data_IF_188732767966
#
_entry.id   IF_188732767966
#
_cell.length_a   1.000
_cell.length_b   1.000
_cell.length_c   1.000
_cell.angle_alpha   90.00
_cell.angle_beta   90.00
_cell.angle_gamma   90.00
#
_symmetry.space_group_name_H-M   'P 1'
#
loop_
_entity.id
_entity.type
_entity.pdbx_description
1 polymer ?
#
# COMPACT_ATOMS: atom_id res chain seq x y z
N UNK A 1 32.44 43.89 -6.45
CA UNK A 1 31.60 43.27 -7.64
C UNK A 1 31.26 42.02 -7.11
N UNK A 2 29.87 42.31 -6.52
CA UNK A 2 28.65 40.89 -5.66
C UNK A 2 28.75 40.22 -6.84
N UNK A 3 29.12 38.76 -6.28
CA UNK A 3 28.51 37.07 -6.44
C UNK A 3 27.48 37.06 -5.54
N UNK A 4 26.20 37.21 -5.77
CA UNK A 4 25.05 36.70 -5.02
C UNK A 4 25.01 35.21 -5.78
N UNK A 5 25.64 34.34 -4.68
CA UNK A 5 25.22 32.57 -4.92
C UNK A 5 23.56 32.53 -4.35
N UNK A 6 22.84 32.33 -5.53
CA UNK A 6 21.59 31.59 -5.64
C UNK A 6 21.22 30.55 -4.97
N UNK A 7 20.81 30.24 -3.56
CA UNK A 7 20.83 29.42 -3.40
C UNK A 7 19.51 28.61 -3.66
N UNK A 8 19.61 28.09 -4.45
CA UNK A 8 18.13 27.30 -5.04
C UNK A 8 17.79 26.20 -4.25
N UNK A 9 16.77 26.62 -3.99
CA UNK A 9 15.66 25.70 -3.30
C UNK A 9 15.40 24.55 -4.35
N UNK A 10 16.11 23.72 -4.05
CA UNK A 10 16.05 22.46 -4.54
C UNK A 10 15.20 21.42 -4.82
N UNK A 11 13.79 21.57 -5.31
CA UNK A 11 12.49 20.81 -5.07
C UNK A 11 12.94 19.43 -5.79
N UNK A 12 12.51 18.48 -4.56
CA UNK A 12 12.80 17.05 -5.13
C UNK A 12 12.56 17.08 -6.37
N UNK A 13 13.43 16.66 -7.41
CA UNK A 13 12.95 16.00 -8.51
C UNK A 13 12.05 14.69 -8.73
N UNK A 14 11.83 15.06 -9.86
CA UNK A 14 10.40 13.97 -10.09
C UNK A 14 11.47 12.43 -10.42
N UNK A 15 10.61 11.16 -9.48
CA UNK A 15 11.17 10.18 -10.27
C UNK A 15 10.49 9.46 -10.82
N UNK A 16 9.23 9.50 -10.80
CA UNK A 16 8.17 8.83 -11.67
C UNK A 16 7.40 9.86 -12.04
N UNK A 17 7.13 9.95 -13.46
CA UNK A 17 5.89 10.09 -14.05
C UNK A 17 5.33 9.29 -15.14
N UNK A 18 4.12 9.44 -15.12
CA UNK A 18 3.37 8.90 -15.96
C UNK A 18 1.83 9.61 -15.84
N UNK A 19 1.70 9.42 -17.59
CA UNK A 19 -0.05 10.08 -17.64
C UNK A 19 -0.51 8.92 -18.66
N UNK A 20 -1.93 8.76 -18.16
CA UNK A 20 -2.78 8.56 -19.28
C UNK A 20 -2.44 6.47 -19.46
N UNK A 21 -1.38 6.06 -18.70
CA UNK A 21 -1.15 4.50 -19.00
C UNK A 21 -2.23 3.61 -18.75
N UNK A 22 -2.11 3.07 -19.54
CA UNK A 22 -3.35 2.11 -20.42
C UNK A 22 -2.72 0.59 -20.36
N UNK A 23 -3.31 -0.52 -20.33
CA UNK A 23 -3.06 -1.46 -20.57
C UNK A 23 -4.49 -2.70 -20.50
N UNK A 24 -4.21 -3.74 -21.67
CA UNK A 24 -5.31 -4.30 -21.91
C UNK A 24 -4.89 -5.62 -21.72
N UNK A 25 -5.62 -7.05 -21.54
CA UNK A 25 -5.50 -8.39 -22.00
C UNK A 25 -6.70 -9.18 -22.79
N UNK A 26 -6.74 -9.20 -23.93
CA UNK A 26 -7.60 -9.16 -24.58
C UNK A 26 -8.63 -8.35 -24.65
N UNK A 27 -9.80 -8.62 -24.08
CA UNK A 27 -10.74 -7.79 -23.78
C UNK A 27 -11.19 -6.87 -22.60
N UNK A 28 -10.19 -7.81 -21.71
CA UNK A 28 -10.25 -7.45 -20.30
C UNK A 28 -9.10 -5.87 -19.67
N UNK A 29 -9.65 -4.74 -19.57
CA UNK A 29 -9.03 -3.96 -19.24
C UNK A 29 -8.58 -3.78 -18.03
N UNK A 30 -7.25 -3.64 -17.86
CA UNK A 30 -6.15 -4.02 -16.01
C UNK A 30 -5.84 -2.38 -15.84
N UNK A 31 -5.47 -1.43 -16.66
CA UNK A 31 -5.31 -0.09 -16.21
C UNK A 31 -6.37 0.73 -17.44
N UNK A 32 -6.84 1.78 -16.85
CA UNK A 32 -7.23 2.37 -17.59
C UNK A 32 -7.23 3.98 -17.91
N UNK A 33 -6.01 4.04 -18.30
CA UNK A 33 -5.44 5.64 -17.97
C UNK A 33 -4.94 6.39 -16.60
N UNK A 34 -4.07 5.81 -15.78
CA UNK A 34 -3.56 5.62 -14.68
C UNK A 34 -2.82 6.99 -14.98
N UNK A 35 -2.70 7.76 -13.92
CA UNK A 35 -1.74 9.05 -13.17
C UNK A 35 -0.80 9.09 -12.31
N UNK A 36 0.45 9.24 -12.64
CA UNK A 36 1.29 8.54 -11.01
C UNK A 36 2.23 10.23 -11.51
N UNK A 37 2.37 10.51 -10.05
CA UNK A 37 3.75 11.76 -9.47
C UNK A 37 4.45 11.19 -8.86
N UNK A 38 5.70 11.17 -8.93
CA UNK A 38 6.34 10.62 -7.51
C UNK A 38 7.46 11.43 -7.41
N UNK A 39 7.84 11.82 -6.22
CA UNK A 39 8.66 12.56 -5.78
C UNK A 39 9.80 11.67 -5.67
N UNK A 40 10.97 12.28 -6.00
CA UNK A 40 12.82 11.86 -5.87
C UNK A 40 13.02 11.64 -4.50
N UNK A 41 13.39 9.99 -3.90
CA UNK A 41 13.40 10.14 -2.29
C UNK A 41 12.46 10.07 -1.79
N UNK A 42 11.48 9.42 -2.31
CA UNK A 42 10.04 9.20 -1.05
C UNK A 42 9.87 7.63 -1.32
N UNK A 43 8.70 7.27 -0.56
CA UNK A 43 7.96 5.88 -0.87
C UNK A 43 6.62 6.17 -1.24
N UNK A 44 6.06 6.35 -2.05
CA UNK A 44 5.41 6.17 -2.93
C UNK A 44 4.17 4.48 -3.34
N UNK A 45 3.12 3.65 -2.52
CA UNK A 45 2.68 2.91 -2.08
C UNK A 45 1.73 2.84 -3.24
N UNK A 46 1.09 2.13 -4.00
CA UNK A 46 0.21 2.00 -4.47
C UNK A 46 -0.72 0.78 -4.14
N UNK A 47 -1.67 0.95 -3.39
CA UNK A 47 -2.69 0.30 -2.90
C UNK A 47 -3.61 -0.42 -3.12
N UNK A 48 -4.32 -1.46 -3.27
CA UNK A 48 -5.27 -1.94 -3.91
C UNK A 48 -6.02 -3.24 -3.89
N UNK A 49 -7.09 -3.80 -3.87
CA UNK A 49 -7.09 -5.44 -4.10
C UNK A 49 -6.52 -6.13 -4.71
N UNK A 50 -6.36 -7.45 -4.76
CA UNK A 50 -6.06 -8.75 -5.91
C UNK A 50 -6.57 -8.55 -6.78
N UNK A 51 -5.52 -8.28 -8.23
CA UNK A 51 -6.49 -8.24 -9.70
C UNK A 51 -6.62 -6.73 -9.85
N UNK A 52 -6.62 -6.09 -8.82
CA UNK A 52 -6.48 -4.34 -9.43
C UNK A 52 -5.84 -3.46 -10.81
N UNK A 53 -4.28 -4.15 -10.69
CA UNK A 53 -3.94 -4.02 -11.70
C UNK A 53 -2.43 -3.49 -11.10
N UNK A 54 -2.26 -3.84 -9.80
CA UNK A 54 -0.60 -2.97 -9.57
C UNK A 54 0.57 -3.70 -9.85
N UNK A 55 0.42 -4.98 -9.84
CA UNK A 55 1.70 -5.63 -10.71
C UNK A 55 1.66 -5.35 -12.29
N UNK A 56 0.63 -5.29 -12.60
CA UNK A 56 0.38 -4.78 -14.16
C UNK A 56 1.49 -3.25 -14.06
N UNK A 57 1.29 -2.33 -13.62
CA UNK A 57 1.46 -1.04 -13.28
C UNK A 57 3.05 -1.04 -12.93
N UNK A 58 3.59 -2.15 -12.31
CA UNK A 58 5.27 -2.40 -11.69
C UNK A 58 5.36 -3.08 -12.87
N UNK A 59 5.25 -4.03 -13.63
CA UNK A 59 5.47 -4.22 -14.90
C UNK A 59 5.76 -3.52 -16.06
N UNK A 60 4.80 -2.43 -16.18
CA UNK A 60 5.29 -1.77 -17.45
C UNK A 60 6.21 -0.28 -16.73
N UNK A 61 6.37 0.05 -15.24
CA UNK A 61 7.04 1.11 -15.11
C UNK A 61 8.49 0.31 -15.08
N UNK A 62 8.62 -0.69 -14.99
CA UNK A 62 9.44 -1.58 -15.12
C UNK A 62 10.42 -1.99 -16.26
N UNK A 63 9.88 -2.11 -17.50
CA UNK A 63 10.26 -2.30 -18.61
C UNK A 63 10.07 -3.25 -19.07
N UNK A 64 9.24 -4.30 -18.44
CA UNK A 64 9.04 -5.78 -18.19
C UNK A 64 7.80 -5.80 -19.11
N UNK A 65 6.78 -5.43 -19.54
CA UNK A 65 5.68 -5.39 -20.68
C UNK A 65 5.58 -3.51 -20.74
N UNK A 66 5.53 -3.72 -21.77
CA UNK A 66 4.91 -2.54 -22.53
C UNK A 66 3.30 -2.12 -22.51
N UNK A 67 2.66 -1.06 -22.44
CA UNK A 67 1.81 -0.22 -22.06
C UNK A 67 1.07 -0.18 -23.22
N UNK A 68 -0.08 -0.76 -23.54
CA UNK A 68 -1.11 -0.30 -24.65
C UNK A 68 -1.36 1.46 -24.98
N UNK A 69 -1.13 2.35 -23.92
CA UNK A 69 -1.63 3.65 -24.15
C UNK A 69 -0.82 4.79 -23.10
N UNK A 70 -0.18 5.59 -23.07
CA UNK A 70 0.43 6.93 -22.15
C UNK A 70 0.87 7.07 -22.52
N UNK A 71 1.96 7.58 -21.75
CA UNK A 71 3.46 8.12 -21.60
C UNK A 71 3.75 7.96 -20.07
N UNK A 72 5.33 7.41 -19.71
CA UNK A 72 5.50 7.51 -18.84
C UNK A 72 7.51 8.15 -18.68
N UNK A 73 7.81 8.57 -17.62
CA UNK A 73 8.85 8.88 -17.49
C UNK A 73 10.08 8.46 -15.95
N UNK A 74 11.33 7.62 -16.01
CA UNK A 74 11.42 7.10 -14.61
C UNK A 74 13.14 7.39 -15.06
N UNK A 75 13.28 8.35 -13.69
CA UNK A 75 14.77 8.97 -13.61
C UNK A 75 15.00 9.99 -14.63
N UNK A 76 14.24 10.42 -15.22
CA UNK A 76 14.22 11.35 -16.38
C UNK A 76 14.08 11.12 -17.62
N UNK A 77 14.61 9.09 -17.41
CA UNK A 77 14.28 9.32 -19.37
C UNK A 77 12.98 8.44 -19.21
N UNK A 78 12.41 8.56 -20.90
CA UNK A 78 11.49 7.88 -21.47
C UNK A 78 11.08 6.43 -21.60
N UNK A 79 10.16 5.97 -20.86
CA UNK A 79 9.89 4.46 -20.55
C UNK A 79 10.09 3.74 -21.94
N UNK A 80 9.65 4.18 -23.46
CA UNK A 80 9.43 4.06 -24.47
C UNK A 80 10.59 4.14 -25.47
N UNK A 81 11.05 5.27 -25.33
CA UNK A 81 12.68 5.52 -26.24
C UNK A 81 13.56 5.19 -25.47
N UNK A 82 13.92 5.24 -24.00
CA UNK A 82 14.82 5.30 -23.35
C UNK A 82 15.32 3.53 -22.50
N UNK A 83 14.42 2.19 -22.68
CA UNK A 83 14.14 1.61 -22.17
C UNK A 83 15.72 1.01 -20.94
N UNK A 84 16.82 1.26 -21.96
CA UNK A 84 18.17 0.87 -21.38
C UNK A 84 18.37 1.23 -20.49
N UNK A 85 18.14 2.87 -20.30
CA UNK A 85 18.43 4.29 -19.11
C UNK A 85 17.64 3.60 -18.03
N UNK A 86 16.41 3.72 -18.11
CA UNK A 86 15.52 3.44 -17.27
C UNK A 86 16.14 1.95 -16.83
N UNK A 87 15.93 0.38 -17.52
CA UNK A 87 17.13 -0.29 -16.49
C UNK A 87 18.18 0.07 -15.80
N UNK A 88 19.01 0.32 -16.19
CA UNK A 88 20.07 1.20 -15.49
C UNK A 88 19.70 2.22 -13.96
N UNK A 89 18.94 2.62 -14.41
CA UNK A 89 18.57 3.21 -13.04
C UNK A 89 17.65 2.91 -12.09
N UNK A 90 16.81 1.29 -12.13
CA UNK A 90 16.19 1.06 -11.27
C UNK A 90 16.49 -0.53 -11.05
N UNK A 91 16.29 -1.01 -9.31
CA UNK A 91 15.65 -2.35 -8.97
C UNK A 91 14.32 -2.86 -9.26
N UNK A 92 14.30 -4.02 -9.15
CA UNK A 92 12.24 -4.61 -9.16
C UNK A 92 12.82 -5.96 -8.27
N UNK A 93 11.83 -5.50 -7.31
CA UNK A 93 11.83 -7.05 -6.49
C UNK A 93 10.22 -7.74 -6.89
N UNK A 94 10.51 -8.94 -7.39
CA UNK A 94 8.95 -9.25 -7.97
C UNK A 94 7.90 -10.16 -6.80
N UNK A 95 7.10 -10.27 -7.02
CA UNK A 95 6.29 -10.78 -6.05
C UNK A 95 6.94 -12.44 -5.87
N UNK A 96 7.60 -13.20 -7.04
CA UNK A 96 8.64 -14.16 -6.49
C UNK A 96 9.93 -13.87 -6.27
N UNK A 97 10.38 -14.51 -5.79
CA UNK A 97 11.83 -14.10 -5.38
C UNK A 97 12.43 -14.26 -6.85
N UNK A 98 13.76 -13.23 -6.48
CA UNK A 98 14.88 -13.88 -7.66
C UNK A 98 15.79 -15.02 -7.12
N UNK A 99 15.95 -14.97 -5.77
CA UNK A 99 17.23 -16.01 -5.35
C UNK A 99 17.65 -17.25 -5.75
N UNK A 100 18.39 -17.65 -5.93
CA UNK A 100 18.74 -19.12 -6.15
C UNK A 100 18.97 -19.72 -5.11
N UNK A 101 17.76 -20.86 -4.28
CA UNK A 101 18.13 -21.32 -3.61
C UNK A 101 19.10 -22.78 -3.43
N UNK A 102 19.89 -22.71 -4.78
CA UNK A 102 20.64 -23.80 -4.48
C UNK A 102 22.31 -23.45 -4.45
N UNK A 103 22.42 -21.70 -4.52
CA UNK A 103 23.83 -21.61 -4.09
C UNK A 103 23.70 -20.55 -2.67
N UNK A 104 24.44 -19.84 -2.50
CA UNK A 104 24.83 -19.38 -1.28
C UNK A 104 24.34 -17.96 -1.11
N UNK A 105 23.35 -17.04 0.03
CA UNK A 105 23.56 -16.09 -0.39
C UNK A 105 24.51 -14.98 -0.41
N UNK A 106 25.99 -15.19 -0.29
CA UNK A 106 27.10 -14.71 -1.12
C UNK A 106 27.46 -15.10 -2.63
N UNK A 107 26.75 -15.99 -3.02
CA UNK A 107 27.22 -16.40 -4.62
C UNK A 107 25.44 -15.51 -5.26
N UNK A 108 24.54 -16.13 -4.49
CA UNK A 108 23.66 -14.94 -5.08
C UNK A 108 24.04 -13.29 -5.77
N UNK A 109 24.49 -12.94 -4.36
CA UNK A 109 25.35 -11.33 -4.76
C UNK A 109 26.21 -11.13 -5.58
N UNK A 110 27.34 -12.28 -5.40
CA UNK A 110 28.22 -12.24 -6.81
C UNK A 110 27.42 -12.27 -8.09
N UNK A 111 26.74 -13.25 -8.04
CA UNK A 111 25.94 -13.29 -9.19
C UNK A 111 25.71 -11.84 -10.17
N UNK A 112 24.33 -10.87 -9.09
CA UNK A 112 23.97 -9.67 -9.27
C UNK A 112 24.96 -8.78 -9.64
N UNK A 113 26.29 -8.97 -8.83
CA UNK A 113 27.77 -8.29 -9.41
C UNK A 113 28.54 -8.49 -10.56
N UNK A 114 28.52 -9.25 -10.87
CA UNK A 114 28.83 -10.13 -12.44
C UNK A 114 27.73 -9.76 -13.32
N UNK A 115 26.34 -9.37 -13.44
CA UNK A 115 25.40 -9.22 -14.48
C UNK A 115 25.43 -7.76 -14.31
N UNK A 116 25.75 -6.92 -13.33
CA UNK A 116 25.90 -5.76 -13.10
C UNK A 116 27.51 -5.31 -14.04
N UNK A 117 28.12 -6.26 -14.26
CA UNK A 117 29.59 -5.99 -14.93
C UNK A 117 30.87 -5.06 -13.85
N UNK A 118 29.96 -5.47 -12.74
CA UNK A 118 31.44 -4.97 -11.61
C UNK A 118 32.93 -5.64 -11.56
N UNK A 119 33.75 -5.18 -11.15
CA UNK A 119 34.64 -6.15 -10.93
C UNK A 119 34.74 -6.77 -10.09
N UNK A 120 35.24 -7.94 -10.14
CA UNK A 120 35.43 -8.98 -9.03
C UNK A 120 35.88 -8.54 -7.58
N UNK A 121 36.75 -7.58 -7.28
CA UNK A 121 37.21 -7.00 -6.24
C UNK A 121 35.84 -5.34 -5.87
N UNK A 122 34.97 -5.10 -6.68
CA UNK A 122 34.22 -4.43 -6.30
C UNK A 122 32.58 -5.26 -5.93
N UNK A 123 32.23 -6.31 -6.86
CA UNK A 123 31.36 -7.48 -6.58
C UNK A 123 31.46 -7.57 -5.20
N UNK A 124 32.83 -8.12 -4.68
CA UNK A 124 33.45 -8.77 -2.89
C UNK A 124 32.51 -7.54 -2.09
N UNK A 125 33.33 -6.31 -2.50
CA UNK A 125 32.97 -5.61 -1.52
C UNK A 125 31.78 -4.84 -1.64
N UNK A 126 30.77 -4.50 -2.52
CA UNK A 126 29.11 -4.14 -2.60
C UNK A 126 28.23 -5.40 -1.84
N UNK A 127 28.92 -7.22 -2.42
CA UNK A 127 28.21 -7.75 -1.51
C UNK A 127 28.06 -7.90 -0.56
N UNK A 128 29.43 -7.86 0.28
CA UNK A 128 29.64 -7.88 1.90
C UNK A 128 29.01 -6.91 2.78
N UNK A 129 29.02 -5.11 1.91
CA UNK A 129 28.33 -4.71 2.77
C UNK A 129 27.15 -4.75 2.45
N UNK A 130 26.09 -4.96 1.43
CA UNK A 130 25.29 -5.56 1.42
C UNK A 130 24.17 -6.52 2.27
N UNK A 131 25.49 -7.43 2.63
CA UNK A 131 24.86 -8.52 3.50
C UNK A 131 25.14 -8.19 4.92
N UNK A 132 25.79 -7.40 5.36
CA UNK A 132 25.74 -6.59 6.60
C UNK A 132 24.50 -5.82 6.73
N UNK A 133 24.08 -5.09 5.97
CA UNK A 133 23.38 -3.62 5.83
C UNK A 133 22.00 -4.95 6.03
N UNK A 134 21.98 -5.86 5.42
CA UNK A 134 20.34 -6.46 5.66
C UNK A 134 20.62 -7.91 6.22
N UNK A 135 21.16 -7.51 7.73
CA UNK A 135 21.81 -8.77 8.56
C UNK A 135 21.62 -10.08 8.18
N UNK A 136 22.50 -10.27 7.20
CA UNK A 136 22.72 -11.74 6.51
C UNK A 136 24.12 -12.31 6.82
N UNK A 137 24.89 -11.66 7.30
CA UNK A 137 26.60 -11.81 7.19
C UNK A 137 26.84 -13.46 8.00
N UNK A 138 25.73 -13.88 8.96
CA UNK A 138 25.98 -15.39 9.54
C UNK A 138 25.59 -16.33 8.41
N UNK A 139 24.67 -15.60 7.42
CA UNK A 139 23.64 -16.95 6.85
C UNK A 139 24.40 -16.85 5.44
N UNK A 140 25.87 -15.71 4.85
CA UNK A 140 26.11 -15.53 3.96
C UNK A 140 26.57 -16.93 2.94
N UNK A 141 27.25 -18.07 3.68
CA UNK A 141 27.73 -19.10 3.31
C UNK A 141 26.94 -20.30 3.23
N UNK A 142 25.44 -19.74 3.83
CA UNK A 142 24.39 -21.09 3.82
C UNK A 142 23.74 -21.00 2.85
N UNK A 143 23.20 -22.15 1.82
CA UNK A 143 22.75 -22.18 0.61
C UNK A 143 21.63 -21.56 1.16
N UNK A 144 20.79 -20.88 0.19
CA UNK A 144 19.56 -19.89 0.16
C UNK A 144 18.40 -20.49 0.23
N UNK A 145 18.34 -21.73 -0.30
CA UNK A 145 17.13 -22.63 0.47
C UNK A 145 16.57 -23.21 1.43
N UNK A 146 18.12 -22.84 2.56
CA UNK A 146 17.72 -23.00 4.20
C UNK A 146 17.10 -21.26 4.84
N UNK A 147 17.16 -20.20 3.72
CA UNK A 147 16.85 -19.07 4.79
C UNK A 147 15.61 -19.08 4.88
N UNK A 148 15.01 -18.89 6.31
CA UNK A 148 13.21 -18.29 6.52
C UNK A 148 12.79 -17.32 5.16
N UNK A 149 11.45 -16.91 4.98
CA UNK A 149 10.87 -16.11 4.05
C UNK A 149 11.44 -14.67 4.16
N UNK A 150 11.32 -14.76 5.62
CA UNK A 150 12.37 -13.03 5.89
C UNK A 150 13.55 -12.91 5.08
N UNK A 151 14.11 -13.92 5.39
CA UNK A 151 16.02 -13.71 4.79
C UNK A 151 15.89 -14.09 3.73
N UNK A 152 15.14 -14.47 2.92
CA UNK A 152 15.21 -14.68 1.46
C UNK A 152 14.52 -13.41 1.19
N UNK A 153 13.69 -12.38 1.38
CA UNK A 153 12.84 -11.42 1.14
C UNK A 153 13.94 -10.38 1.20
N UNK A 154 14.59 -10.28 2.59
CA UNK A 154 15.56 -9.41 2.65
C UNK A 154 17.01 -9.49 1.42
N UNK A 155 17.29 -11.07 1.13
CA UNK A 155 18.78 -11.57 0.18
C UNK A 155 18.48 -10.41 -1.26
N UNK A 156 16.66 -11.14 -1.38
CA UNK A 156 16.17 -10.43 -2.96
C UNK A 156 16.18 -8.80 -3.08
N UNK A 157 16.00 -8.10 -1.66
CA UNK A 157 15.96 -6.70 -2.24
C UNK A 157 17.20 -6.28 -2.17
N UNK A 158 18.26 -6.79 -1.30
CA UNK A 158 19.91 -6.63 -0.79
C UNK A 158 20.93 -6.98 -2.52
N UNK A 159 20.02 -8.09 -3.02
CA UNK A 159 20.14 -7.99 -4.76
C UNK A 159 20.09 -7.34 -5.30
N UNK A 160 19.16 -6.82 -5.56
CA UNK A 160 18.72 -5.57 -6.09
C UNK A 160 19.08 -3.80 -6.13
N UNK A 161 19.97 -4.17 -5.09
CA UNK A 161 20.72 -2.74 -5.00
C UNK A 161 22.23 -2.73 -4.99
N UNK A 162 22.57 -3.94 -5.61
CA UNK A 162 24.12 -3.95 -6.61
C UNK A 162 24.12 -3.27 -7.24
N UNK A 163 23.42 -2.64 -8.05
CA UNK A 163 23.22 -2.18 -9.01
C UNK A 163 23.05 -0.27 -8.36
N UNK A 164 23.11 -0.53 -7.75
CA UNK A 164 22.71 1.12 -7.08
C UNK A 164 21.60 1.69 -7.56
N UNK A 165 20.27 1.37 -7.70
CA UNK A 165 19.47 1.91 -8.31
C UNK A 165 19.12 3.08 -7.77
N UNK A 166 18.33 4.32 -8.26
CA UNK A 166 17.93 5.46 -7.87
C UNK A 166 16.59 5.10 -7.31
N UNK A 167 15.83 4.13 -8.14
CA UNK A 167 14.50 4.03 -7.78
C UNK A 167 14.15 2.05 -7.58
N UNK A 168 13.40 2.16 -6.69
CA UNK A 168 13.37 0.42 -6.36
C UNK A 168 11.87 0.52 -6.55
N UNK A 169 11.67 -0.59 -7.48
CA UNK A 169 10.00 -1.48 -7.73
C UNK A 169 9.61 -2.35 -6.77
N UNK A 170 9.06 -2.79 -5.90
CA UNK A 170 8.48 -3.49 -4.73
C UNK A 170 7.19 -4.06 -5.09
N UNK A 171 6.94 -5.20 -5.42
CA UNK A 171 5.89 -5.98 -5.76
C UNK A 171 5.34 -6.71 -4.04
N UNK A 172 4.25 -5.90 -3.65
CA UNK A 172 4.25 -6.83 -2.32
C UNK A 172 5.08 -7.23 -1.25
N UNK A 173 6.12 -6.30 -0.51
CA UNK A 173 7.04 -6.65 -0.41
C UNK A 173 6.98 -7.29 1.19
N UNK A 174 6.30 -7.76 1.97
CA UNK A 174 5.67 -8.19 2.99
C UNK A 174 4.45 -9.66 2.56
N UNK A 175 4.23 -9.43 1.81
CA UNK A 175 3.28 -10.71 1.72
C UNK A 175 3.81 -11.75 1.94
N UNK A 176 3.56 -12.83 2.96
CA UNK A 176 3.90 -14.12 3.12
C UNK A 176 4.98 -14.28 4.94
N UNK A 177 4.96 -13.05 5.62
CA UNK A 177 5.67 -12.56 6.26
C UNK A 177 5.15 -12.81 7.49
N UNK A 178 5.92 -12.64 9.43
CA UNK A 178 5.22 -12.42 10.05
C UNK A 178 5.45 -11.34 10.46
N UNK A 179 4.72 -11.14 11.56
CA UNK A 179 5.06 -9.47 11.86
C UNK A 179 6.26 -9.10 12.21
N UNK A 180 6.92 -9.70 13.21
CA UNK A 180 8.46 -9.24 13.15
C UNK A 180 9.53 -9.00 12.31
N UNK A 181 8.95 -10.23 11.24
CA UNK A 181 9.85 -10.17 9.66
C UNK A 181 9.25 -8.61 8.75
N UNK A 182 7.58 -8.17 8.80
CA UNK A 182 7.10 -7.34 8.26
C UNK A 182 7.99 -6.13 8.89
N UNK A 183 7.57 -5.77 10.48
CA UNK A 183 8.46 -4.79 10.97
C UNK A 183 9.57 -4.44 10.60
N UNK A 184 10.58 -5.25 10.70
CA UNK A 184 11.82 -5.32 10.39
C UNK A 184 12.13 -4.69 8.45
N UNK A 185 10.82 -5.31 7.82
CA UNK A 185 11.32 -5.52 6.23
C UNK A 185 10.89 -3.75 5.95
N UNK A 186 10.13 -3.21 6.93
CA UNK A 186 9.73 -1.40 6.78
C UNK A 186 10.72 -0.82 7.38
N UNK A 187 11.41 -1.39 7.88
CA UNK A 187 12.70 -0.53 8.49
C UNK A 187 14.07 -0.36 7.48
N UNK A 188 13.87 -1.31 7.09
CA UNK A 188 14.30 -1.41 5.96
C UNK A 188 14.19 -0.87 4.50
N UNK A 189 13.06 -0.62 4.67
CA UNK A 189 12.55 0.68 3.01
C UNK A 189 12.94 2.04 3.54
N UNK A 190 12.86 2.23 5.00
CA UNK A 190 12.50 3.85 5.93
C UNK A 190 14.31 3.72 4.85
N UNK A 191 15.21 3.01 5.65
CA UNK A 191 16.67 3.12 5.67
C UNK A 191 17.00 3.57 4.21
N UNK A 192 16.44 3.07 2.89
CA UNK A 192 16.68 2.77 1.79
C UNK A 192 16.68 4.21 0.99
N UNK A 193 15.17 5.04 1.85
CA UNK A 193 14.53 6.23 1.47
C UNK A 193 15.21 7.32 2.08
N UNK A 194 15.98 7.22 3.32
CA UNK A 194 17.33 7.87 3.95
C UNK A 194 18.65 7.96 3.42
N UNK A 195 18.75 6.86 2.77
CA UNK A 195 19.99 6.79 1.80
C UNK A 195 19.64 7.71 0.62
N UNK A 196 18.43 8.20 0.48
CA UNK A 196 18.07 8.92 -0.83
C UNK A 196 17.61 7.97 -2.57
N UNK A 197 17.46 6.51 -2.14
CA UNK A 197 16.62 5.71 -2.96
C UNK A 197 15.33 5.95 -3.38
N UNK A 198 14.74 6.39 -4.28
CA UNK A 198 13.42 6.07 -4.07
C UNK A 198 12.58 5.26 -4.25
N UNK A 199 11.51 4.85 -3.53
CA UNK A 199 10.46 3.41 -3.48
C UNK A 199 9.35 3.54 -3.81
N UNK A 200 9.09 2.65 -4.60
CA UNK A 200 7.53 2.76 -5.02
C UNK A 200 7.16 1.36 -4.47
N UNK A 201 6.31 1.57 -3.67
CA UNK A 201 5.21 -0.49 -3.56
C UNK A 201 4.05 -0.77 -3.65
N UNK A 202 4.06 -2.08 -4.27
CA UNK A 202 2.59 -1.93 -4.03
C UNK A 202 1.93 -2.91 -3.49
N UNK A 203 1.11 -2.73 -2.32
CA UNK A 203 0.51 -3.24 -1.15
C UNK A 203 -0.58 -3.72 -1.15
N UNK A 204 -1.17 -4.52 -0.53
CA UNK A 204 -3.41 -5.04 -0.59
C UNK A 204 -3.16 -4.36 1.33
N UNK A 205 -2.22 -4.28 1.67
CA UNK A 205 -2.23 -4.40 3.47
C UNK A 205 -2.24 -2.76 3.20
N UNK A 206 -3.47 -2.27 4.09
CA UNK A 206 -3.65 -0.83 4.82
C UNK A 206 -2.63 -0.54 5.55
N UNK A 207 -2.28 -1.37 6.93
CA UNK A 207 -1.10 -1.07 7.42
C UNK A 207 0.51 -0.43 7.19
N UNK A 208 0.55 -1.21 5.91
CA UNK A 208 1.83 -0.98 5.06
C UNK A 208 2.06 0.63 4.38
N UNK A 209 1.03 0.82 3.71
CA UNK A 209 0.59 1.93 2.80
C UNK A 209 0.62 2.68 4.16
N UNK A 210 -0.46 3.07 5.44
CA UNK A 210 0.06 4.18 6.60
C UNK A 210 1.03 4.28 6.98
N UNK A 211 1.75 3.17 7.05
CA UNK A 211 3.06 3.23 8.15
C UNK A 211 4.13 3.72 7.34
N UNK A 212 4.34 3.23 5.99
CA UNK A 212 5.61 3.43 5.38
C UNK A 212 4.79 4.64 4.15
N UNK A 213 4.19 5.09 3.47
CA UNK A 213 4.23 6.03 2.46
C UNK A 213 3.86 7.21 2.56
N UNK A 214 4.78 7.69 1.91
CA UNK A 214 4.48 9.81 2.05
C UNK A 214 3.06 10.07 1.13
N UNK A 215 3.38 9.35 0.27
CA UNK A 215 2.39 9.25 -0.95
C UNK A 215 1.13 7.96 -0.84
N UNK A 216 0.25 7.93 -1.37
CA UNK A 216 -0.73 6.80 -1.02
C UNK A 216 -1.41 6.83 -2.29
N UNK A 217 -1.49 5.91 -3.44
CA UNK A 217 -2.81 6.38 -4.69
C UNK A 217 -3.48 4.49 -4.48
N UNK A 218 -4.56 4.86 -4.56
CA UNK A 218 -5.50 3.42 -4.28
C UNK A 218 -6.06 3.04 -5.70
N UNK A 219 -6.08 2.01 -6.19
CA UNK A 219 -5.74 1.56 -7.28
C UNK A 219 -7.39 0.49 -7.12
N UNK A 220 -8.36 1.22 -7.96
CA UNK A 220 -9.52 0.51 -8.27
C UNK A 220 -10.00 0.31 -9.03
N UNK A 221 -10.66 -1.03 -10.31
CA UNK A 221 -10.86 -1.32 -11.18
C UNK A 221 -10.12 -0.50 -12.24
N UNK A 222 -8.93 -0.53 -12.30
CA UNK A 222 -7.63 0.12 -13.09
C UNK A 222 -8.01 1.77 -13.48
N UNK A 223 -8.09 2.01 -12.25
CA UNK A 223 -7.82 3.83 -12.05
C UNK A 223 -7.37 4.13 -10.60
N UNK A 224 -7.16 5.06 -10.42
CA UNK A 224 -6.77 5.85 -9.57
C UNK A 224 -8.09 6.34 -8.81
N UNK A 225 -8.76 5.35 -7.79
CA UNK A 225 -9.48 6.02 -6.85
C UNK A 225 -9.45 7.18 -6.05
N UNK A 226 -8.58 7.45 -5.68
CA UNK A 226 -7.80 8.81 -4.78
C UNK A 226 -6.46 8.32 -4.01
N UNK A 227 -5.80 9.59 -4.25
CA UNK A 227 -4.22 9.92 -3.95
C UNK A 227 -4.40 10.88 -2.97
N UNK A 228 -3.15 10.87 -2.11
CA UNK A 228 -2.96 11.50 -0.97
C UNK A 228 -2.03 11.18 0.49
N UNK A 229 -1.60 11.56 0.77
CA UNK A 229 -0.89 11.48 2.17
C UNK A 229 -2.30 10.53 2.79
N UNK A 230 -1.83 10.02 3.76
CA UNK A 230 -2.47 8.86 4.38
C UNK A 230 -3.52 9.78 5.13
N UNK A 231 -2.92 10.90 5.73
CA UNK A 231 -4.22 11.99 6.72
C UNK A 231 -5.13 12.14 5.37
N UNK A 232 -4.49 12.91 4.41
CA UNK A 232 -5.54 13.35 3.46
C UNK A 232 -6.69 12.68 2.68
N UNK A 233 -6.24 10.95 2.85
CA UNK A 233 -7.35 9.83 2.59
C UNK A 233 -8.31 9.96 3.31
N UNK A 234 -7.85 9.59 4.57
CA UNK A 234 -8.58 9.30 6.02
C UNK A 234 -9.71 10.71 6.43
N UNK A 235 -9.19 11.99 5.62
CA UNK A 235 -10.12 12.74 5.36
C UNK A 235 -11.55 13.21 4.64
N UNK A 236 -11.16 12.14 3.56
CA UNK A 236 -11.83 11.97 2.60
C UNK A 236 -13.92 10.76 2.93
N UNK A 237 -12.83 10.03 4.24
CA UNK A 237 -14.70 9.45 4.32
C UNK A 237 -15.01 10.05 6.13
N UNK A 238 -16.22 10.74 5.94
CA UNK A 238 -16.70 11.09 7.03
C UNK A 238 -17.05 9.29 7.45
N UNK A 239 -16.26 9.74 9.08
CA UNK A 239 -16.83 8.45 9.79
C UNK A 239 -15.91 8.66 11.05
N UNK A 240 -15.58 9.37 11.79
CA UNK A 240 -15.24 9.51 12.63
C UNK A 240 -16.08 9.35 14.00
N UNK A 241 -16.16 9.10 14.76
CA UNK A 241 -17.22 9.17 15.79
C UNK A 241 -16.47 8.72 17.16
N UNK A 242 -17.39 9.89 18.23
CA UNK A 242 -17.18 8.90 19.83
C UNK A 242 -18.08 7.70 20.03
N UNK A 243 -18.12 6.85 20.59
CA UNK A 243 -18.53 5.91 20.86
C UNK A 243 -18.73 5.82 22.61
N UNK A 244 -19.96 5.95 22.80
CA UNK A 244 -20.00 6.08 24.25
C UNK A 244 -21.03 4.40 24.77
N UNK A 245 -20.79 3.81 25.77
CA UNK A 245 -21.49 2.48 26.60
C UNK A 245 -21.44 2.79 27.84
N UNK A 246 -22.10 2.22 28.21
CA UNK A 246 -23.73 2.59 29.22
C UNK A 246 -23.84 0.87 29.52
N UNK A 247 -23.37 0.54 31.23
CA UNK A 247 -24.21 -0.43 31.83
C UNK A 247 -25.64 -0.48 32.42
N UNK A 248 -25.61 1.04 32.68
CA UNK A 248 -26.74 0.89 33.20
C UNK A 248 -28.07 1.09 32.41
N UNK A 249 -29.54 1.07 32.68
CA UNK A 249 -30.11 0.87 31.26
C UNK A 249 -30.95 2.56 31.38
N UNK A 250 -30.53 3.08 32.91
CA UNK A 250 -31.36 4.31 33.13
C UNK A 250 -30.59 5.35 32.37
N UNK A 251 -29.00 5.63 33.09
CA UNK A 251 -28.44 6.18 32.09
C UNK A 251 -28.31 6.40 30.39
N UNK A 252 -28.15 4.91 29.91
CA UNK A 252 -28.23 5.00 28.78
C UNK A 252 -29.30 5.61 27.92
N UNK A 253 -30.93 5.82 28.47
CA UNK A 253 -32.19 6.18 27.96
C UNK A 253 -31.67 7.44 28.20
N UNK A 254 -31.40 7.83 29.30
CA UNK A 254 -31.34 9.38 29.78
C UNK A 254 -29.68 10.47 28.97
N UNK A 255 -28.96 10.18 28.17
CA UNK A 255 -27.49 9.82 27.57
C UNK A 255 -28.59 9.97 25.88
N UNK A 256 -29.34 8.85 25.70
CA UNK A 256 -29.97 8.63 24.57
C UNK A 256 -30.83 9.61 24.05
N UNK A 257 -31.52 10.68 24.75
CA UNK A 257 -32.78 11.55 25.12
C UNK A 257 -32.36 13.26 24.85
N UNK A 258 -31.22 13.23 25.46
CA UNK A 258 -30.34 14.18 25.62
C UNK A 258 -29.29 14.64 24.05
N UNK A 259 -28.25 13.17 23.65
CA UNK A 259 -27.98 13.22 22.66
C UNK A 259 -28.82 12.73 21.30
N UNK A 260 -29.38 13.59 20.76
CA UNK A 260 -30.23 13.17 19.67
C UNK A 260 -29.96 12.87 18.38
N UNK A 261 -28.77 13.74 18.22
CA UNK A 261 -27.74 13.40 16.91
C UNK A 261 -26.99 12.14 16.85
N UNK A 262 -26.77 11.01 18.39
CA UNK A 262 -25.97 9.80 18.48
C UNK A 262 -27.34 8.77 17.17
N UNK A 263 -26.29 8.25 17.18
CA UNK A 263 -27.07 6.51 16.38
C UNK A 263 -26.72 5.71 17.74
N UNK A 264 -28.06 4.97 17.68
CA UNK A 264 -28.37 4.18 19.14
C UNK A 264 -28.29 2.67 18.63
N UNK A 265 -26.99 2.13 19.38
CA UNK A 265 -27.11 0.73 19.49
C UNK A 265 -27.66 -0.07 20.93
N UNK A 266 -29.03 0.05 20.60
CA UNK A 266 -29.50 -0.42 21.65
C UNK A 266 -29.67 -1.86 22.10
N UNK A 267 -28.99 -2.66 21.56
CA UNK A 267 -28.41 -4.40 22.23
C UNK A 267 -27.10 -3.78 22.90
N UNK A 268 -26.36 -3.35 21.91
CA UNK A 268 -25.51 -2.90 23.21
C UNK A 268 -25.27 -1.88 23.95
N UNK A 269 -26.38 -1.08 23.94
CA UNK A 269 -26.62 0.32 25.28
C UNK A 269 -25.07 0.81 24.88
N UNK A 270 -25.15 1.53 23.38
CA UNK A 270 -24.38 2.23 23.20
C UNK A 270 -24.92 3.54 22.20
N UNK A 271 -24.29 4.39 22.68
CA UNK A 271 -24.36 5.73 21.35
C UNK A 271 -22.99 6.04 20.60
N UNK A 272 -23.10 6.71 19.44
CA UNK A 272 -22.25 6.91 18.39
C UNK A 272 -22.37 8.28 17.89
N UNK A 273 -21.34 9.17 18.37
CA UNK A 273 -21.60 10.97 18.03
C UNK A 273 -20.77 10.74 16.80
N UNK A 274 -21.04 11.62 15.91
CA UNK A 274 -19.96 11.65 14.97
C UNK A 274 -19.26 12.80 15.60
N UNK A 275 -17.69 12.41 14.97
CA UNK A 275 -16.65 13.41 15.65
C UNK A 275 -16.03 13.73 14.78
N UNK A 276 -14.71 14.47 14.92
CA UNK A 276 -13.66 14.89 14.37
C UNK A 276 -12.54 14.13 14.54
N UNK A 277 -12.81 13.52 15.86
CA UNK A 277 -11.87 13.50 16.74
C UNK A 277 -10.88 14.14 17.55
N UNK A 278 -11.40 15.95 17.56
CA UNK A 278 -10.60 16.66 18.42
C UNK A 278 -11.02 17.09 19.87
N UNK A 279 -9.53 17.52 19.90
CA UNK A 279 -9.94 17.13 22.17
C UNK A 279 -10.64 18.22 22.24
N UNK A 280 -11.41 18.95 21.18
CA UNK A 280 -12.47 19.86 21.98
C UNK A 280 -13.49 19.00 21.99
N UNK A 281 -13.84 18.25 20.87
CA UNK A 281 -15.52 17.81 21.12
C UNK A 281 -14.93 16.76 22.09
N UNK A 282 -14.35 15.76 22.25
CA UNK A 282 -14.15 14.99 23.22
C UNK A 282 -14.42 16.14 24.61
N UNK A 283 -13.81 16.95 25.06
CA UNK A 283 -14.28 17.45 25.98
C UNK A 283 -15.28 18.46 26.20
N UNK A 284 -15.93 18.48 25.11
CA UNK A 284 -17.66 19.12 24.69
C UNK A 284 -18.17 17.96 25.47
N UNK A 285 -17.98 16.79 25.28
CA UNK A 285 -18.65 15.67 25.88
C UNK A 285 -18.97 14.93 27.27
N UNK A 286 -17.29 15.28 26.95
CA UNK A 286 -17.08 14.69 28.77
C UNK A 286 -18.06 16.10 29.77
N UNK A 287 -17.64 17.11 29.37
CA UNK A 287 -18.40 18.36 30.22
C UNK A 287 -19.58 18.13 30.18
N UNK A 288 -20.18 17.71 28.82
CA UNK A 288 -21.77 17.28 28.65
C UNK A 288 -22.54 15.85 29.84
N UNK A 289 -21.66 15.35 29.68
CA UNK A 289 -21.68 14.11 30.74
C UNK A 289 -22.00 14.35 32.46
N UNK A 290 -20.88 15.19 32.96
CA UNK A 290 -20.53 15.61 34.07
C UNK A 290 -21.65 16.31 34.11
N UNK A 291 -22.23 17.69 33.51
CA UNK A 291 -23.09 18.29 33.77
C UNK A 291 -24.40 17.44 33.62
N UNK A 292 -24.85 16.61 33.03
CA UNK A 292 -25.84 15.84 32.74
C UNK A 292 -25.88 14.33 34.27
N UNK A 293 -25.18 14.33 34.60
CA UNK A 293 -24.91 13.50 36.02
C UNK A 293 -24.93 12.03 35.53
N UNK A 294 -24.42 11.77 33.62
CA UNK A 294 -24.65 10.40 33.12
C UNK A 294 -22.92 10.07 33.07
N UNK A 295 -22.52 8.71 34.13
CA UNK A 295 -21.05 8.44 33.96
C UNK A 295 -21.32 7.17 32.27
N UNK A 296 -20.76 7.49 31.74
CA UNK A 296 -20.51 6.31 30.60
C UNK A 296 -19.42 5.38 30.97
N UNK A 297 -19.36 4.00 30.81
CA UNK A 297 -18.55 3.18 31.64
C UNK A 297 -17.43 3.05 30.22
N UNK A 298 -17.56 2.77 29.29
CA UNK A 298 -16.56 2.88 28.19
C UNK A 298 -16.85 4.08 27.19
N UNK A 299 -15.77 4.84 26.96
CA UNK A 299 -15.49 6.24 26.04
C UNK A 299 -14.59 5.50 24.92
N UNK A 300 -14.92 5.47 23.37
CA UNK A 300 -13.65 4.80 22.27
C UNK A 300 -13.60 6.34 21.44
N UNK A 301 -12.53 6.76 21.30
CA UNK A 301 -12.70 7.34 20.05
C UNK A 301 -12.28 6.87 18.57
N UNK A 302 -13.46 6.63 17.88
CA UNK A 302 -12.46 5.91 16.08
C UNK A 302 -12.64 7.47 15.64
N UNK A 303 -11.27 7.08 15.24
CA UNK A 303 -10.83 8.30 14.07
C UNK A 303 -11.06 7.25 12.32
N UNK A 304 -11.68 7.60 11.16
CA UNK A 304 -11.37 7.35 10.31
C UNK A 304 -9.80 6.51 10.51
N UNK A 305 -9.55 5.18 9.85
CA UNK A 305 -8.19 4.82 8.92
C UNK A 305 -8.50 4.31 8.00
N UNK A 306 -7.45 4.18 7.32
CA UNK A 306 -6.94 3.70 5.83
C UNK A 306 -8.47 2.43 5.19
N UNK A 307 -8.68 1.92 5.99
CA UNK A 307 -9.67 0.41 5.81
C UNK A 307 -11.09 1.04 5.11
N UNK A 308 -11.43 2.27 6.20
CA UNK A 308 -13.11 3.01 5.98
C UNK A 308 -12.97 3.61 4.69
N UNK A 309 -11.46 4.40 4.20
CA UNK A 309 -11.51 4.87 2.75
C UNK A 309 -11.18 3.57 2.03
N UNK A 310 -10.91 2.92 1.94
CA UNK A 310 -10.49 1.67 1.01
C UNK A 310 -11.76 1.03 0.38
N UNK A 311 -12.85 0.58 2.15
CA UNK A 311 -14.52 0.01 2.07
C UNK A 311 -15.60 1.33 1.38
N UNK A 312 -15.54 2.60 1.68
CA UNK A 312 -15.85 3.49 0.66
C UNK A 312 -15.59 4.09 -0.96
N UNK A 313 -14.44 3.73 -0.85
CA UNK A 313 -13.86 3.75 -2.66
C UNK A 313 -14.19 2.47 -3.42
N UNK A 314 -13.90 1.08 -2.40
CA UNK A 314 -14.44 -0.17 -3.72
C UNK A 314 -15.56 -0.31 -3.51
N UNK A 315 -16.52 0.19 -2.69
CA UNK A 315 -18.05 -0.60 -2.53
C UNK A 315 -19.07 0.43 -3.48
N UNK A 316 -18.15 1.71 -3.73
CA UNK A 316 -19.25 2.63 -5.08
C UNK A 316 -18.80 2.37 -6.21
N UNK A 317 -17.91 1.43 -6.69
CA UNK A 317 -18.18 0.50 -8.14
C UNK A 317 -19.30 -0.51 -7.85
N UNK A 318 -20.12 -1.38 -7.24
CA UNK A 318 -21.28 -1.91 -7.20
C UNK A 318 -22.65 -1.88 -7.84
N UNK A 319 -22.95 -0.36 -7.19
CA UNK A 319 -24.21 -0.13 -7.75
C UNK A 319 -25.02 0.65 -8.78
N UNK A 320 -24.74 0.29 -10.29
CA UNK A 320 -24.79 0.47 -11.77
C UNK A 320 -25.38 -0.45 -12.03
N UNK A 321 -26.36 -1.32 -12.03
CA UNK A 321 -27.07 -1.85 -12.77
C UNK A 321 -28.20 -2.85 -11.94
N UNK A 322 -29.46 -1.94 -11.11
CA UNK A 322 -30.68 -2.99 -11.11
C UNK A 322 -31.97 -2.01 -11.77
N UNK A 323 -32.31 -1.20 -12.85
CA UNK A 323 -33.48 -0.85 -13.44
C UNK A 323 -34.44 -1.65 -13.10
N UNK A 324 -35.76 -1.03 -12.81
CA UNK A 324 -36.82 -1.92 -12.61
C UNK A 324 -37.58 -2.40 -13.88
N UNK A 325 -38.45 -3.20 -13.01
CA UNK A 325 -38.85 -4.55 -13.96
C UNK A 325 -40.06 -5.35 -12.74
N UNK A 326 -40.81 -4.34 -12.81
CA UNK A 326 -42.22 -4.99 -12.10
C UNK A 326 -42.62 -6.48 -13.15
N UNK A 327 -43.46 -7.12 -12.44
CA UNK A 327 -45.05 -7.71 -12.62
C UNK A 327 -44.72 -9.17 -12.21
N UNK A 328 -45.27 -9.86 -11.59
CA UNK A 328 -46.32 -10.87 -11.50
C UNK A 328 -46.27 -12.08 -11.57
N UNK A 329 -46.65 -13.01 -10.43
CA UNK A 329 -47.49 -13.95 -10.30
C UNK A 329 -46.75 -14.97 -10.84
N UNK A 330 -46.97 -16.48 -10.73
CA UNK A 330 -47.30 -17.65 -10.96
C UNK A 330 -46.41 -18.77 -9.90
N UNK A 331 -47.59 -19.45 -9.20
CA UNK A 331 -46.99 -21.02 -8.34
C UNK A 331 -47.43 -21.95 -9.51
N UNK A 332 -46.27 -23.15 -8.76
CA UNK A 332 -46.39 -24.45 -8.91
C UNK A 332 -45.13 -25.10 -8.53
N UNK A 333 -45.37 -26.42 -7.54
CA UNK A 333 -44.95 -27.23 -7.09
C UNK A 333 -44.60 -28.19 -8.11
N UNK A 334 -43.65 -29.25 -7.68
CA UNK A 334 -43.58 -30.53 -8.01
C UNK A 334 -41.62 -31.42 -8.21
N UNK A 335 -41.00 -31.24 -7.42
CA UNK A 335 -41.17 -32.99 -6.77
C UNK A 335 -40.19 -33.87 -7.76
N UNK A 336 -39.28 -34.81 -7.29
CA UNK A 336 -38.71 -36.11 -7.26
C UNK A 336 -37.66 -35.75 -8.06
N UNK A 337 -36.59 -36.51 -8.48
CA UNK A 337 -35.71 -37.52 -7.56
C UNK A 337 -34.22 -38.09 -8.03
N UNK A 338 -33.80 -38.63 -7.04
CA UNK A 338 -32.39 -39.21 -6.92
C UNK A 338 -32.04 -39.65 -8.47
N UNK A 339 -30.84 -39.86 -8.88
CA UNK A 339 -29.78 -41.03 -9.48
C UNK A 339 -28.75 -40.57 -9.49
N UNK A 340 -27.86 -41.00 -8.81
CA UNK A 340 -26.78 -41.83 -8.08
C UNK A 340 -25.66 -43.01 -9.71
N UNK A 341 -24.46 -42.35 -9.71
CA UNK A 341 -23.63 -43.53 -10.16
C UNK A 341 -22.97 -43.20 -11.64
N UNK A 342 -21.43 -42.82 -11.97
CA UNK A 342 -20.36 -43.89 -11.72
C UNK A 342 -19.34 -43.18 -11.71
#
# INVERSE_FOLDING_TARGET
>A
MSTSSRGGDARPGTAVSATGLRKSYGDKVVLDGIDLHIPAGSVFALLGPNGAGKTTAVKILSTLITADGGQARIAGHDLAAEPQAVRAAIGVTGQFSAVDGLITGEENMLLMADLHHLSKREGRRVAAELLERFDLVEAAKKPAATYSGGMKRRLDIAMTLVGSPRIIFLDEPTTGLDPRSRHNMWQIIRQLVADGVTVFLTTQYLEEADELADRIAVLNGGKIAAEGTAEELKRLVPGGHIRLRFTDPGAYRSAAAALREAARDDEAQALQLPSDGSQRELRSILDWLDSAGVEADELTVHTPDLDDVFFALTSSTGTGASGTGTGSTGAAVSDQTKETVR
#
